data_IF_339348999735
#
_entry.id   IF_339348999735
#
_cell.length_a   1.000
_cell.length_b   1.000
_cell.length_c   1.000
_cell.angle_alpha   90.00
_cell.angle_beta   90.00
_cell.angle_gamma   90.00
#
_symmetry.space_group_name_H-M   'P 1'
#
loop_
_entity.id
_entity.type
_entity.pdbx_description
1 polymer ?
#
# COMPACT_ATOMS: atom_id res chain seq x y z
N UNK A 1 5.88 54.68 -4.13
CA UNK A 1 5.53 54.83 -3.51
C UNK A 1 5.69 53.15 -2.45
N UNK A 2 5.65 52.94 -1.96
CA UNK A 2 5.62 51.53 -0.88
C UNK A 2 4.70 51.46 0.12
N UNK A 3 3.60 50.24 -0.03
CA UNK A 3 2.38 50.04 0.91
C UNK A 3 2.77 49.34 1.80
N UNK A 4 2.44 50.60 3.06
CA UNK A 4 2.78 49.86 4.31
C UNK A 4 1.46 49.26 5.07
N UNK A 5 1.17 48.35 4.54
CA UNK A 5 -0.24 47.98 5.21
C UNK A 5 -0.48 46.42 4.98
N UNK A 6 0.74 45.51 5.36
CA UNK A 6 0.56 44.16 5.47
C UNK A 6 1.51 43.80 6.35
N UNK A 7 1.51 44.76 7.76
CA UNK A 7 2.58 43.91 8.85
C UNK A 7 1.43 43.87 10.23
N UNK A 8 0.67 44.48 10.17
CA UNK A 8 -0.37 45.00 11.08
C UNK A 8 -1.70 43.94 11.69
N UNK A 9 -1.49 42.74 10.91
CA UNK A 9 -2.35 41.63 11.17
C UNK A 9 -2.11 39.88 11.66
N UNK A 10 -0.65 40.07 11.85
CA UNK A 10 -0.11 38.57 12.26
C UNK A 10 0.26 38.96 13.87
N UNK A 11 -0.02 39.82 14.55
CA UNK A 11 -0.01 39.89 16.02
C UNK A 11 -1.26 39.95 16.96
N UNK A 12 -2.23 40.11 16.38
CA UNK A 12 -3.50 40.22 17.06
C UNK A 12 -4.13 38.22 17.40
N UNK A 13 -3.69 37.16 16.79
CA UNK A 13 -4.35 36.23 16.51
C UNK A 13 -3.86 34.96 17.46
N UNK A 14 -2.24 35.40 18.38
CA UNK A 14 -1.51 34.90 19.27
C UNK A 14 -2.11 34.90 20.32
N UNK A 15 -2.95 35.63 21.01
CA UNK A 15 -3.54 36.64 22.29
C UNK A 15 -4.98 35.99 22.82
N UNK A 16 -5.44 35.12 21.94
CA UNK A 16 -7.33 34.16 22.34
C UNK A 16 -7.28 33.32 22.90
N UNK A 17 -5.53 32.51 23.78
CA UNK A 17 -5.66 31.12 23.68
C UNK A 17 -5.41 30.69 25.26
N UNK A 18 -4.79 31.85 25.87
CA UNK A 18 -4.33 31.86 27.01
C UNK A 18 -5.50 32.38 28.06
N UNK A 19 -6.85 32.68 28.19
CA UNK A 19 -8.13 32.76 29.27
C UNK A 19 -9.15 32.19 28.77
N UNK A 20 -9.45 30.83 29.33
CA UNK A 20 -10.19 29.83 29.55
C UNK A 20 -9.53 28.82 30.95
N UNK A 21 -8.77 29.49 31.96
CA UNK A 21 -8.13 29.44 32.54
C UNK A 21 -8.37 30.26 33.77
N UNK A 22 -9.41 30.26 34.75
CA UNK A 22 -9.89 30.90 36.24
C UNK A 22 -11.50 31.56 35.73
N UNK A 23 -12.15 31.05 36.73
CA UNK A 23 -13.33 31.63 36.50
C UNK A 23 -14.74 31.03 36.75
N UNK A 24 -14.25 29.55 37.40
CA UNK A 24 -15.79 28.96 38.15
C UNK A 24 -16.09 29.43 39.61
N UNK A 25 -16.55 30.21 39.99
CA UNK A 25 -16.56 30.32 41.60
C UNK A 25 -17.09 29.88 42.23
N UNK A 26 -16.46 29.69 44.02
CA UNK A 26 -17.37 29.23 44.44
C UNK A 26 -19.01 29.21 44.95
N UNK A 27 -19.48 28.30 45.23
CA UNK A 27 -20.73 27.80 45.90
C UNK A 27 -20.37 26.82 46.80
N UNK A 28 -20.15 26.60 47.74
CA UNK A 28 -21.09 25.65 48.98
C UNK A 28 -22.22 26.08 49.72
N UNK A 29 -22.72 24.56 49.60
CA UNK A 29 -24.01 24.25 50.72
C UNK A 29 -23.56 23.96 52.02
N UNK A 30 -23.84 23.55 53.22
CA UNK A 30 -24.40 23.08 54.03
C UNK A 30 -23.60 21.95 55.00
N UNK A 31 -23.51 21.32 55.58
CA UNK A 31 -22.96 20.54 56.28
C UNK A 31 -24.52 19.42 56.54
N UNK A 32 -24.35 17.96 55.72
CA UNK A 32 -25.08 17.40 56.35
C UNK A 32 -24.16 15.80 56.68
N UNK A 33 -24.42 14.78 57.37
CA UNK A 33 -23.95 13.64 57.96
C UNK A 33 -23.81 12.44 56.91
N UNK A 34 -23.13 12.45 55.95
CA UNK A 34 -22.37 11.46 55.03
C UNK A 34 -20.91 10.78 55.64
N UNK A 35 -21.08 9.61 56.23
CA UNK A 35 -19.87 8.87 56.18
C UNK A 35 -19.66 8.16 54.85
N UNK A 36 -18.36 8.39 54.25
CA UNK A 36 -17.99 7.59 53.68
C UNK A 36 -17.43 6.35 53.60
N UNK A 37 -17.67 5.47 53.05
CA UNK A 37 -16.53 4.03 53.22
C UNK A 37 -15.42 4.26 53.16
N UNK A 38 -14.32 4.15 53.96
CA UNK A 38 -13.37 4.06 53.13
C UNK A 38 -12.51 3.20 51.83
N UNK A 39 -12.73 3.88 50.87
CA UNK A 39 -12.29 3.31 49.29
C UNK A 39 -11.15 2.35 50.20
N UNK A 40 -11.31 1.26 49.84
CA UNK A 40 -9.90 0.08 49.76
C UNK A 40 -9.33 0.22 48.46
N UNK A 41 -7.92 0.84 48.96
CA UNK A 41 -7.31 0.87 47.79
C UNK A 41 -6.76 0.07 47.19
N UNK A 42 -7.89 -0.43 46.01
CA UNK A 42 -7.51 -1.54 45.19
C UNK A 42 -5.94 -0.88 44.14
N UNK A 43 -5.17 -1.59 44.37
CA UNK A 43 -3.67 -0.65 43.69
C UNK A 43 -3.94 -1.67 42.41
N UNK A 44 -4.95 -1.11 41.26
CA UNK A 44 -4.55 -1.06 40.15
C UNK A 44 -3.44 -0.58 39.18
N UNK A 45 -2.34 -1.42 39.39
CA UNK A 45 -1.24 -1.44 38.55
C UNK A 45 -2.32 -1.02 37.17
N UNK A 46 -1.49 0.33 36.29
CA UNK A 46 -2.07 0.22 35.03
C UNK A 46 -1.43 -1.19 34.51
N UNK A 47 -2.10 -1.95 33.85
CA UNK A 47 -1.24 -3.09 32.87
C UNK A 47 -1.18 -2.34 31.60
N UNK A 48 0.18 -1.26 31.34
CA UNK A 48 -0.21 -0.77 29.98
C UNK A 48 -0.45 -2.59 29.16
N UNK A 49 -1.01 -2.02 28.43
CA UNK A 49 -1.30 -3.07 27.05
C UNK A 49 0.37 -3.33 26.81
N UNK A 50 0.54 -5.01 26.99
CA UNK A 50 1.40 -5.28 26.71
C UNK A 50 1.96 -5.40 24.94
N UNK A 51 2.29 -4.44 24.12
CA UNK A 51 2.59 -4.51 22.75
C UNK A 51 3.11 -5.67 22.52
N UNK A 52 2.57 -6.95 22.31
CA UNK A 52 2.77 -8.12 21.93
C UNK A 52 3.78 -7.88 21.35
N UNK A 53 5.18 -7.76 20.93
CA UNK A 53 6.25 -7.69 19.85
C UNK A 53 5.22 -9.00 19.29
N UNK A 54 5.29 -8.74 17.70
CA UNK A 54 4.25 -9.61 16.88
C UNK A 54 5.38 -11.28 16.52
N UNK A 55 4.74 -12.04 17.01
CA UNK A 55 5.26 -13.58 16.78
C UNK A 55 6.15 -13.63 16.04
N UNK A 56 7.71 -14.50 16.40
CA UNK A 56 8.65 -14.44 15.30
C UNK A 56 8.07 -15.45 14.13
N UNK A 57 8.40 -14.91 13.40
CA UNK A 57 7.67 -14.70 11.64
C UNK A 57 8.17 -16.99 11.68
N UNK A 58 6.87 -17.54 11.60
CA UNK A 58 7.52 -18.56 11.13
C UNK A 58 7.32 -19.35 9.55
N UNK A 59 8.39 -18.43 9.12
CA UNK A 59 8.88 -18.54 7.48
C UNK A 59 8.22 -19.97 7.40
N UNK A 60 8.68 -21.21 7.39
CA UNK A 60 8.59 -22.20 7.32
C UNK A 60 6.76 -22.74 6.97
N UNK A 61 6.26 -22.35 7.55
CA UNK A 61 4.37 -22.62 7.63
C UNK A 61 4.05 -21.61 6.42
N UNK A 62 5.28 -20.33 6.04
CA UNK A 62 4.31 -19.81 5.10
C UNK A 62 5.18 -19.90 3.81
N UNK A 63 5.73 -21.54 3.54
CA UNK A 63 7.04 -21.44 2.37
C UNK A 63 6.52 -22.97 2.30
N UNK A 64 5.61 -23.68 1.37
CA UNK A 64 5.23 -24.61 1.54
C UNK A 64 6.22 -25.02 -0.30
N UNK A 65 6.34 -26.11 -0.67
CA UNK A 65 7.48 -26.67 -1.63
C UNK A 65 7.05 -25.85 -3.55
N UNK A 66 5.83 -25.59 -3.70
CA UNK A 66 5.77 -24.93 -4.65
C UNK A 66 6.05 -23.03 -4.33
N UNK A 67 5.75 -22.91 -3.55
CA UNK A 67 6.51 -21.06 -3.53
C UNK A 67 7.64 -21.32 -3.35
N UNK A 68 8.51 -21.93 -2.76
CA UNK A 68 10.07 -22.65 -3.10
C UNK A 68 10.48 -22.63 -4.45
N UNK A 69 9.55 -23.53 -5.17
CA UNK A 69 9.90 -23.83 -6.41
C UNK A 69 9.98 -22.33 -7.52
N UNK A 70 8.76 -21.81 -7.43
CA UNK A 70 8.86 -20.28 -8.17
C UNK A 70 9.74 -19.09 -7.87
N UNK A 71 10.21 -19.27 -5.98
CA UNK A 71 11.00 -17.73 -5.61
C UNK A 71 12.54 -18.71 -6.70
N UNK A 72 12.91 -19.70 -6.62
CA UNK A 72 14.06 -20.02 -7.81
C UNK A 72 14.02 -19.65 -9.19
N UNK A 73 13.13 -19.89 -9.77
CA UNK A 73 12.46 -18.93 -10.91
C UNK A 73 13.10 -16.74 -10.78
N UNK A 74 12.55 -16.33 -9.78
CA UNK A 74 13.40 -15.02 -9.72
C UNK A 74 14.19 -14.22 -10.90
N UNK A 75 14.07 -13.56 -11.29
CA UNK A 75 14.98 -12.17 -12.01
C UNK A 75 15.83 -11.41 -11.25
N UNK A 76 16.85 -10.78 -11.73
CA UNK A 76 16.75 -9.47 -10.90
C UNK A 76 16.27 -8.59 -10.88
N UNK A 77 16.33 -7.83 -10.19
CA UNK A 77 14.65 -6.58 -9.89
C UNK A 77 15.44 -5.01 -9.45
N UNK A 78 14.72 -4.24 -9.33
CA UNK A 78 14.92 -3.23 -8.73
C UNK A 78 13.34 -2.27 -7.93
N UNK A 79 13.89 -2.30 -6.65
CA UNK A 79 12.68 -1.65 -5.55
C UNK A 79 13.13 0.05 -6.25
N UNK A 80 11.67 0.25 -6.12
CA UNK A 80 11.53 1.50 -6.90
C UNK A 80 10.88 2.59 -5.91
N UNK A 81 9.58 1.62 -5.09
CA UNK A 81 9.09 1.94 -3.99
C UNK A 81 9.21 1.30 -2.46
N UNK A 82 9.17 1.48 -1.27
CA UNK A 82 8.98 0.66 -0.64
C UNK A 82 8.24 1.92 0.71
N UNK A 83 6.96 1.52 1.23
CA UNK A 83 6.46 2.25 2.11
C UNK A 83 5.42 1.70 3.19
N UNK A 84 6.10 1.82 4.67
CA UNK A 84 5.42 0.87 6.03
C UNK A 84 3.69 1.88 5.31
N UNK A 85 2.87 0.63 5.58
CA UNK A 85 1.60 1.46 5.35
C UNK A 85 0.61 0.65 7.02
N UNK A 86 0.36 1.54 7.89
CA UNK A 86 -0.66 1.01 9.14
C UNK A 86 -2.00 1.43 9.09
N UNK A 87 -2.42 0.48 8.59
CA UNK A 87 -4.34 0.53 8.59
C UNK A 87 -4.30 -0.87 9.60
N UNK A 88 -4.49 -2.12 9.29
CA UNK A 88 -4.75 -3.04 10.68
C UNK A 88 -3.79 -3.74 10.97
N UNK A 89 -2.97 -3.94 10.29
CA UNK A 89 -1.59 -4.25 10.43
C UNK A 89 -0.16 -3.97 10.15
N UNK A 90 0.97 -3.90 10.36
CA UNK A 90 2.31 -3.49 10.08
C UNK A 90 2.58 -4.37 8.56
N UNK A 91 1.96 -3.51 7.09
CA UNK A 91 2.12 -3.83 5.85
C UNK A 91 3.05 -3.25 5.13
N UNK A 92 3.91 -3.26 4.96
CA UNK A 92 4.75 -3.31 3.71
C UNK A 92 4.67 -3.02 2.51
N UNK A 93 4.37 -2.02 1.71
CA UNK A 93 3.91 -2.19 0.35
C UNK A 93 5.46 -1.90 -0.37
N UNK A 94 5.68 -2.48 -1.40
CA UNK A 94 7.23 -2.73 -2.27
C UNK A 94 6.34 -2.72 -3.79
N UNK A 95 7.02 -1.74 -4.46
CA UNK A 95 7.35 -1.68 -6.11
C UNK A 95 8.24 -2.33 -6.75
N UNK A 96 8.00 -3.26 -7.44
CA UNK A 96 9.21 -3.42 -7.94
C UNK A 96 9.22 -3.33 -9.57
N UNK A 97 10.51 -2.80 -10.40
CA UNK A 97 10.68 -3.53 -11.62
C UNK A 97 11.45 -4.54 -12.01
N UNK A 98 11.74 -5.99 -13.20
CA UNK A 98 12.30 -6.70 -13.30
C UNK A 98 12.20 -6.45 -14.86
N UNK A 99 12.86 -5.99 -15.54
CA UNK A 99 13.42 -6.06 -16.94
C UNK A 99 13.83 -7.22 -17.99
N UNK A 100 14.01 -8.16 -17.22
CA UNK A 100 14.14 -9.62 -17.67
C UNK A 100 13.61 -10.81 -17.22
N UNK A 101 12.74 -10.21 -16.31
CA UNK A 101 11.31 -11.21 -16.11
C UNK A 101 10.51 -11.52 -17.55
N UNK A 102 10.15 -12.22 -18.08
CA UNK A 102 9.08 -12.86 -19.14
C UNK A 102 8.32 -14.08 -18.59
N UNK A 103 6.99 -14.06 -18.24
CA UNK A 103 6.10 -14.51 -18.10
C UNK A 103 5.79 -15.04 -16.61
N UNK A 104 4.74 -15.62 -16.79
CA UNK A 104 4.05 -16.43 -15.39
C UNK A 104 4.91 -16.34 -14.00
N UNK A 105 5.84 -17.60 -13.98
CA UNK A 105 6.60 -18.22 -13.46
C UNK A 105 7.84 -17.26 -12.72
N UNK A 106 8.40 -16.34 -13.80
CA UNK A 106 9.69 -15.37 -13.48
C UNK A 106 9.00 -13.98 -12.65
N UNK A 107 7.53 -13.60 -12.97
CA UNK A 107 7.20 -12.86 -12.47
C UNK A 107 6.66 -12.96 -10.89
N UNK A 108 5.85 -14.33 -11.02
CA UNK A 108 5.56 -14.47 -9.57
C UNK A 108 6.81 -14.93 -8.73
N UNK A 109 8.01 -15.35 -9.22
CA UNK A 109 9.05 -16.11 -8.37
C UNK A 109 9.95 -14.79 -8.03
N UNK A 110 9.98 -13.94 -9.04
CA UNK A 110 10.46 -12.42 -8.51
C UNK A 110 9.93 -12.23 -7.36
N UNK A 111 8.31 -11.35 -7.26
CA UNK A 111 7.95 -10.89 -6.42
C UNK A 111 7.81 -11.08 -5.09
N UNK A 112 7.40 -12.63 -5.03
CA UNK A 112 7.43 -14.13 -3.58
C UNK A 112 9.19 -13.79 -3.28
N UNK A 113 10.02 -13.73 -4.09
CA UNK A 113 11.57 -13.73 -3.24
C UNK A 113 11.67 -12.32 -2.57
N UNK A 114 10.72 -11.30 -3.11
CA UNK A 114 11.23 -9.82 -3.07
C UNK A 114 10.28 -9.87 -1.62
N UNK A 115 9.19 -10.40 -1.83
CA UNK A 115 7.95 -10.40 -0.59
C UNK A 115 8.58 -10.85 1.01
N UNK A 116 8.88 -11.97 0.85
CA UNK A 116 9.74 -13.16 1.80
C UNK A 116 11.09 -12.07 2.31
N UNK A 117 11.86 -11.58 1.70
CA UNK A 117 13.29 -10.78 1.91
C UNK A 117 12.76 -9.43 2.84
N UNK A 118 11.56 -8.86 2.03
CA UNK A 118 11.02 -7.97 3.12
C UNK A 118 10.17 -7.92 4.31
N UNK A 119 9.69 -9.60 4.23
CA UNK A 119 9.01 -9.75 5.13
C UNK A 119 10.13 -9.91 6.83
N UNK A 120 11.56 -10.83 6.22
CA UNK A 120 12.10 -10.91 7.11
C UNK A 120 13.02 -9.93 7.48
N UNK A 121 13.78 -8.91 6.55
CA UNK A 121 14.53 -8.19 6.61
C UNK A 121 13.71 -6.81 7.74
N UNK A 122 12.40 -6.55 7.65
CA UNK A 122 11.81 -5.24 8.20
C UNK A 122 10.90 -6.18 8.97
N UNK A 123 10.98 -7.06 9.32
CA UNK A 123 10.36 -7.79 10.29
C UNK A 123 8.34 -7.40 10.81
N UNK A 124 7.86 -7.47 9.38
CA UNK A 124 6.50 -7.29 9.08
C UNK A 124 5.40 -7.99 8.81
N UNK A 125 4.24 -8.11 9.51
CA UNK A 125 2.81 -9.13 9.92
C UNK A 125 2.51 -9.40 7.89
N UNK A 126 2.67 -8.00 7.16
CA UNK A 126 2.65 -8.45 5.77
C UNK A 126 3.53 -7.75 4.69
N UNK A 127 3.55 -8.19 3.32
CA UNK A 127 4.29 -7.48 2.41
C UNK A 127 3.55 -7.99 1.51
N UNK A 128 2.99 -6.62 0.72
CA UNK A 128 2.63 -6.24 -1.02
C UNK A 128 3.14 -6.10 -1.64
N UNK A 129 3.96 -7.08 -2.77
CA UNK A 129 4.66 -6.69 -3.88
C UNK A 129 4.02 -6.56 -5.22
N UNK A 130 3.96 -5.02 -5.74
CA UNK A 130 3.57 -5.11 -6.97
C UNK A 130 4.84 -5.02 -8.14
N UNK A 131 4.95 -6.10 -8.91
CA UNK A 131 5.60 -6.01 -10.01
C UNK A 131 5.28 -5.06 -11.19
N UNK A 132 5.62 -4.10 -11.39
CA UNK A 132 4.94 -2.70 -12.36
C UNK A 132 6.18 -3.08 -13.27
N UNK A 133 5.58 -2.99 -14.80
CA UNK A 133 6.49 -2.97 -15.88
C UNK A 133 7.50 -1.64 -16.08
N UNK A 134 7.15 -0.47 -15.74
CA UNK A 134 8.17 0.48 -15.58
C UNK A 134 7.66 1.77 -14.90
N UNK A 135 8.01 2.90 -14.24
CA UNK A 135 7.76 3.37 -13.24
C UNK A 135 6.68 4.40 -13.79
N UNK A 136 6.32 4.76 -14.69
CA UNK A 136 5.62 5.80 -15.31
C UNK A 136 3.95 4.87 -15.13
N UNK A 137 3.86 3.77 -15.13
CA UNK A 137 2.52 2.83 -15.08
C UNK A 137 2.69 2.10 -13.83
N UNK A 138 3.27 2.95 -12.37
CA UNK A 138 3.26 2.07 -11.27
C UNK A 138 1.95 3.20 -10.80
N UNK A 139 0.74 1.77 -10.46
CA UNK A 139 -0.65 1.94 -9.86
C UNK A 139 -1.33 2.31 -10.84
N UNK A 140 -1.49 2.21 -12.01
CA UNK A 140 -1.87 2.52 -12.94
C UNK A 140 -2.74 1.08 -13.96
N UNK A 141 -2.47 -0.11 -13.13
CA UNK A 141 -3.19 -0.97 -13.41
C UNK A 141 -2.34 -2.13 -14.12
N UNK A 142 -1.07 -1.63 -14.42
CA UNK A 142 0.03 -2.57 -15.42
C UNK A 142 0.48 -3.95 -14.52
N UNK A 143 0.47 -3.70 -13.39
CA UNK A 143 1.08 -4.53 -12.74
C UNK A 143 1.14 -6.37 -13.65
N UNK A 144 2.36 -6.60 -13.53
CA UNK A 144 3.11 -7.99 -13.95
C UNK A 144 2.46 -8.80 -13.30
N UNK A 145 2.63 -8.37 -12.27
CA UNK A 145 2.41 -9.78 -10.55
C UNK A 145 2.06 -8.65 -9.48
N UNK A 146 0.90 -9.47 -8.78
CA UNK A 146 0.83 -8.92 -7.55
C UNK A 146 0.65 -10.15 -6.27
N UNK A 147 1.40 -9.66 -5.48
CA UNK A 147 2.10 -10.72 -4.41
C UNK A 147 1.68 -10.10 -2.71
N UNK A 148 0.89 -10.50 -2.26
CA UNK A 148 0.78 -10.55 -0.59
C UNK A 148 0.87 -11.91 -0.49
N UNK A 149 1.96 -11.27 1.13
CA UNK A 149 2.88 -12.83 1.87
C UNK A 149 2.26 -12.32 3.48
N UNK A 150 1.63 -12.33 4.09
CA UNK A 150 0.74 -12.56 5.13
C UNK A 150 1.75 -13.62 5.98
N UNK A 151 2.29 -12.97 6.97
CA UNK A 151 3.16 -14.24 7.71
C UNK A 151 2.57 -14.73 9.34
N UNK A 152 1.61 -13.85 9.22
CA UNK A 152 0.37 -14.35 10.34
C UNK A 152 -0.17 -15.03 10.05
N UNK A 153 -0.35 -15.72 8.65
CA UNK A 153 -1.30 -16.61 8.12
C UNK A 153 -3.33 -15.74 8.23
N UNK A 154 -3.11 -14.74 8.78
CA UNK A 154 -4.89 -14.04 8.63
C UNK A 154 -5.36 -13.75 7.35
N UNK A 155 -4.27 -13.54 6.37
CA UNK A 155 -4.80 -13.63 4.86
C UNK A 155 -5.31 -11.71 5.26
N UNK A 156 -5.79 -11.44 3.56
CA UNK A 156 -5.86 -10.13 4.02
C UNK A 156 -6.96 -9.42 5.38
N UNK A 157 -8.09 -9.95 5.99
CA UNK A 157 -8.22 -9.26 6.70
C UNK A 157 -7.72 -9.09 7.81
N UNK A 158 -6.44 -9.72 8.37
CA UNK A 158 -5.80 -8.98 9.67
C UNK A 158 -6.00 -9.48 10.72
N UNK A 159 -7.00 -10.15 10.81
CA UNK A 159 -7.82 -10.22 12.14
C UNK A 159 -8.22 -11.46 12.59
N UNK A 160 -8.22 -12.42 11.56
CA UNK A 160 -8.80 -14.02 12.23
C UNK A 160 -7.85 -14.77 10.83
N UNK A 161 -7.42 -15.99 12.16
CA UNK A 161 -6.23 -16.92 11.47
C UNK A 161 -7.29 -17.59 10.40
N UNK A 162 -6.72 -17.76 9.27
CA UNK A 162 -7.28 -18.48 8.60
C UNK A 162 -6.47 -19.35 7.77
N UNK A 163 -5.03 -19.37 7.90
CA UNK A 163 -4.08 -20.29 7.25
C UNK A 163 -4.03 -19.59 5.94
N UNK A 164 -4.12 -18.73 5.55
CA UNK A 164 -4.04 -17.36 4.21
C UNK A 164 -2.51 -17.07 4.33
N UNK A 165 -1.15 -17.63 3.65
CA UNK A 165 -0.01 -16.86 4.07
C UNK A 165 0.64 -16.28 2.32
N UNK A 166 -0.27 -16.59 1.33
CA UNK A 166 0.23 -15.91 0.30
C UNK A 166 -1.33 -15.90 -0.48
N UNK A 167 -1.39 -15.02 -0.93
CA UNK A 167 -2.38 -14.33 -2.68
C UNK A 167 -1.73 -13.74 -3.39
N UNK A 168 -1.83 -14.34 -4.50
CA UNK A 168 -0.58 -14.08 -5.88
C UNK A 168 -1.39 -14.16 -6.73
N UNK A 169 -0.61 -13.53 -8.15
CA UNK A 169 -1.16 -13.91 -9.07
C UNK A 169 -0.61 -12.86 -10.50
N UNK A 170 -0.30 -13.58 -11.92
CA UNK A 170 0.72 -13.12 -12.24
C UNK A 170 0.64 -13.01 -13.72
N UNK A 171 0.99 -12.20 -14.54
CA UNK A 171 0.30 -12.13 -15.78
C UNK A 171 1.11 -13.53 -16.30
N UNK A 172 0.47 -14.20 -17.98
CA UNK A 172 1.28 -15.49 -18.46
C UNK A 172 2.31 -14.73 -19.26
N UNK A 173 2.43 -13.59 -19.64
CA UNK A 173 3.14 -12.81 -20.77
C UNK A 173 3.21 -10.92 -20.71
N UNK A 174 4.73 -10.79 -20.76
CA UNK A 174 4.78 -9.44 -20.51
C UNK A 174 3.44 -8.68 -21.61
N UNK A 175 3.80 -7.56 -21.87
CA UNK A 175 3.08 -6.24 -22.66
C UNK A 175 4.13 -6.27 -23.40
N UNK A 176 3.75 -5.92 -25.25
CA UNK A 176 4.66 -5.43 -25.56
C UNK A 176 5.42 -4.29 -25.61
N UNK A 177 6.31 -4.08 -26.31
CA UNK A 177 7.29 -2.53 -26.10
C UNK A 177 6.07 -1.70 -26.47
N UNK A 178 5.46 -1.75 -27.59
CA UNK A 178 4.54 -1.15 -28.20
C UNK A 178 3.12 -0.72 -27.33
N UNK A 179 2.72 -1.70 -26.66
CA UNK A 179 2.14 -1.62 -25.85
C UNK A 179 2.16 -0.80 -24.51
N UNK A 180 3.63 -0.52 -24.13
CA UNK A 180 3.56 -0.17 -22.54
C UNK A 180 4.15 1.22 -23.05
N UNK A 181 4.72 1.65 -24.20
CA UNK A 181 4.85 3.12 -25.32
C UNK A 181 3.45 3.45 -24.91
N UNK A 182 1.73 3.16 -25.95
CA UNK A 182 0.84 3.50 -25.59
C UNK A 182 0.11 3.61 -24.16
N UNK A 183 0.16 3.25 -23.56
CA UNK A 183 0.04 3.11 -22.02
C UNK A 183 1.02 4.32 -21.56
N UNK A 184 1.55 4.59 -21.66
CA UNK A 184 3.01 5.50 -20.73
C UNK A 184 2.61 6.67 -21.75
N UNK A 185 2.02 6.95 -22.80
CA UNK A 185 1.83 8.20 -23.15
C UNK A 185 0.91 8.54 -22.76
N UNK A 186 -0.15 7.35 -22.46
CA UNK A 186 -1.34 7.93 -22.23
C UNK A 186 -1.38 8.32 -20.98
N UNK A 187 -0.79 8.30 -19.88
CA UNK A 187 -1.19 8.32 -18.73
C UNK A 187 -0.10 9.69 -18.57
N UNK A 188 0.79 9.97 -18.89
CA UNK A 188 1.66 10.82 -19.35
C UNK A 188 1.15 12.32 -19.28
N UNK A 189 -0.25 12.41 -20.77
CA UNK A 189 -0.35 13.47 -21.60
C UNK A 189 -1.91 13.80 -21.11
N UNK A 190 -2.75 12.31 -20.53
CA UNK A 190 -4.16 12.42 -20.31
C UNK A 190 -4.50 13.76 -20.06
N UNK A 191 -4.01 14.19 -18.70
CA UNK A 191 -4.25 15.86 -18.19
C UNK A 191 -4.26 16.59 -18.92
N UNK A 192 -3.48 16.70 -20.11
CA UNK A 192 -3.68 17.77 -21.09
C UNK A 192 -4.41 18.27 -22.15
N UNK A 193 -5.34 16.77 -21.73
CA UNK A 193 -6.98 16.78 -22.62
C UNK A 193 -7.86 16.23 -21.94
N UNK A 194 -7.97 16.91 -20.90
CA UNK A 194 -9.38 17.17 -20.29
C UNK A 194 -10.04 17.84 -20.41
N UNK A 195 -11.69 18.20 -21.03
CA UNK A 195 -12.19 19.30 -21.41
C UNK A 195 -12.46 19.99 -19.59
N UNK A 196 -13.25 21.01 -19.81
CA UNK A 196 -13.81 22.09 -18.67
C UNK A 196 -14.63 21.22 -17.54
N UNK A 197 -14.93 20.26 -18.00
CA UNK A 197 -15.67 18.98 -16.54
C UNK A 197 -14.67 18.45 -16.37
N UNK A 198 -13.60 17.87 -16.68
CA UNK A 198 -12.41 17.30 -16.12
C UNK A 198 -12.90 15.70 -17.40
N UNK A 199 -13.60 16.21 -18.53
CA UNK A 199 -13.49 14.32 -19.05
C UNK A 199 -12.42 14.35 -19.85
N UNK A 200 -11.58 13.51 -20.07
CA UNK A 200 -10.48 12.84 -21.01
C UNK A 200 -11.50 13.22 -22.47
N UNK A 201 -10.56 14.24 -23.17
CA UNK A 201 -11.28 14.09 -25.07
C UNK A 201 -9.63 12.86 -25.60
N UNK A 202 -10.54 11.41 -25.44
CA UNK A 202 -9.75 10.53 -26.20
C UNK A 202 -9.09 10.40 -27.42
N UNK A 203 -10.51 11.04 -28.57
CA UNK A 203 -10.03 11.23 -29.56
C UNK A 203 -8.79 12.07 -30.17
N UNK A 204 -8.60 12.91 -29.54
CA UNK A 204 -7.44 14.30 -29.34
C UNK A 204 -6.15 13.39 -29.01
N UNK A 205 -6.55 12.85 -27.88
CA UNK A 205 -5.16 11.98 -27.35
C UNK A 205 -4.94 11.08 -27.89
N UNK A 206 -5.66 10.00 -28.43
CA UNK A 206 -5.34 9.25 -29.57
C UNK A 206 -5.04 9.44 -30.74
N UNK A 207 -5.37 10.47 -31.49
CA UNK A 207 -4.53 11.29 -32.11
C UNK A 207 -2.97 11.68 -31.85
N UNK A 208 -2.64 12.07 -31.16
CA UNK A 208 -1.41 12.85 -30.62
C UNK A 208 -0.18 11.39 -30.68
N UNK A 209 -0.95 10.26 -29.44
CA UNK A 209 -0.26 8.93 -29.38
C UNK A 209 0.25 8.30 -30.52
N UNK A 210 -0.58 8.37 -31.74
CA UNK A 210 -0.70 7.67 -32.87
C UNK A 210 0.64 8.32 -33.77
N UNK A 211 0.52 9.81 -33.50
CA UNK A 211 1.34 10.54 -34.54
C UNK A 211 2.52 10.64 -33.92
N UNK A 212 2.60 10.38 -32.26
CA UNK A 212 4.14 10.32 -31.78
C UNK A 212 4.96 9.06 -32.38
N UNK A 213 4.16 7.79 -32.00
CA UNK A 213 4.37 6.31 -32.55
C UNK A 213 4.13 6.02 -34.09
N UNK A 214 3.98 6.96 -34.91
CA UNK A 214 4.09 6.72 -35.89
C UNK A 214 3.11 5.29 -36.67
N UNK A 215 2.07 5.68 -35.98
CA UNK A 215 0.90 4.77 -35.76
C UNK A 215 -0.42 4.68 -36.68
N UNK A 216 -1.46 3.92 -36.72
CA UNK A 216 -2.58 4.32 -37.28
C UNK A 216 -3.61 4.61 -35.68
N UNK A 217 -4.29 5.46 -35.94
CA UNK A 217 -5.33 5.77 -34.49
C UNK A 217 -5.79 4.86 -33.84
N UNK A 218 -6.59 3.85 -34.94
CA UNK A 218 -7.40 3.02 -34.50
C UNK A 218 -6.12 1.83 -33.65
N UNK A 219 -5.01 1.89 -33.93
CA UNK A 219 -4.45 0.93 -33.25
C UNK A 219 -3.98 1.37 -31.95
N UNK A 220 -4.16 2.45 -31.38
CA UNK A 220 -3.83 2.91 -29.65
C UNK A 220 -5.29 3.01 -29.09
N UNK A 221 -4.36 1.34 -28.37
CA UNK A 221 -6.05 0.69 -27.50
C UNK A 221 -4.53 0.90 -26.06
N UNK A 222 -5.32 0.77 -25.03
CA UNK A 222 -4.42 0.75 -23.68
C UNK A 222 -4.98 -0.56 -23.45
N UNK A 223 -3.41 -1.41 -23.14
CA UNK A 223 -3.68 -2.75 -22.81
C UNK A 223 -4.70 -3.67 -21.46
N UNK A 224 -4.72 -4.97 -22.03
CA UNK A 224 -6.35 -5.17 -20.59
C UNK A 224 -5.13 -5.96 -20.08
N UNK A 225 -5.22 -6.22 -18.84
CA UNK A 225 -4.39 -6.78 -17.64
C UNK A 225 -5.49 -8.14 -17.25
N UNK A 226 -4.48 -9.27 -17.94
CA UNK A 226 -5.20 -10.41 -17.87
C UNK A 226 -4.21 -10.82 -16.56
N UNK A 227 -4.30 -11.51 -14.93
CA UNK A 227 -3.83 -11.58 -14.55
C UNK A 227 -4.16 -13.10 -13.71
N UNK A 228 -3.31 -14.45 -14.01
CA UNK A 228 -3.93 -15.31 -13.35
C UNK A 228 -3.49 -15.71 -11.93
N UNK A 229 -4.50 -15.84 -10.89
CA UNK A 229 -3.97 -16.43 -9.91
C UNK A 229 -3.00 -17.48 -9.77
N UNK A 230 -2.19 -17.46 -8.25
CA UNK A 230 -1.94 -18.42 -7.97
C UNK A 230 -2.61 -19.80 -7.52
N UNK A 231 -2.93 -21.08 -8.04
CA UNK A 231 -3.16 -21.82 -7.60
C UNK A 231 -2.31 -22.81 -6.63
N UNK A 232 -2.36 -22.27 -5.06
CA UNK A 232 -1.77 -23.43 -4.36
C UNK A 232 -2.25 -25.00 -3.98
N UNK A 233 -2.26 -26.18 -4.26
CA UNK A 233 -2.56 -27.28 -4.34
C UNK A 233 -2.15 -27.37 -3.20
N UNK A 234 -3.62 -27.33 -2.14
CA UNK A 234 -3.38 -27.63 -0.62
C UNK A 234 -4.13 -29.19 -0.58
N UNK A 235 -3.15 -29.78 -0.77
CA UNK A 235 -3.49 -31.10 -0.48
C UNK A 235 -2.88 -31.01 0.96
N UNK A 236 -3.71 -31.48 1.83
CA UNK A 236 -2.37 -32.21 3.24
C UNK A 236 -1.55 -33.20 2.78
N UNK A 237 -0.53 -32.81 3.16
CA UNK A 237 0.65 -34.33 3.18
C UNK A 237 0.09 -35.29 4.17
N UNK A 238 -0.89 -36.19 3.94
CA UNK A 238 -0.68 -37.23 4.99
C UNK A 238 0.32 -37.71 5.70
#
# INVERSE_FOLDING_TARGET
MQDKRAVQVSIIVILTIAVVLVLYFTSTPSKDNFRPATPKTTNIQAVQPIEQRPPAIDINRSWPTQIAALARRAMSYTVIKSQLVHERRSTLLVVITSPYANGYEQFLGTAIKVARSMAISRNVAAVHVLLEPNEVLIGKGYQLADVALYTDGKGEDGQTFNGVYWQASAMQNPYSPQQLQVASLWFQHQSEYLDSHGKINESALKRYIAEQLNIPDFAVKLPQSNRLPLTIDNQPSD
#
